data_IF_464496616076
#
_entry.id   IF_464496616076
#
_cell.length_a   1.000
_cell.length_b   1.000
_cell.length_c   1.000
_cell.angle_alpha   90.00
_cell.angle_beta   90.00
_cell.angle_gamma   90.00
#
_symmetry.space_group_name_H-M   'P 1'
#
loop_
_entity.id
_entity.type
_entity.pdbx_description
1 polymer ?
#
# COMPACT_ATOMS: atom_id res chain seq x y z
N UNK A 1 -10.97 29.07 -13.48
CA UNK A 1 -9.79 28.58 -13.05
C UNK A 1 -8.84 29.51 -12.36
N UNK A 2 -8.89 31.19 -12.72
CA UNK A 2 -8.05 32.13 -11.71
C UNK A 2 -8.25 31.83 -10.46
N UNK A 3 -9.48 32.12 -10.04
CA UNK A 3 -10.17 32.78 -8.31
C UNK A 3 -9.97 31.08 -7.73
N UNK A 4 -9.83 29.91 -7.98
CA UNK A 4 -9.45 28.84 -7.65
C UNK A 4 -8.25 28.05 -7.11
N UNK A 5 -7.69 28.77 -8.75
CA UNK A 5 -6.32 28.57 -8.45
C UNK A 5 -5.66 29.31 -7.56
N UNK A 6 -6.04 31.06 -7.38
CA UNK A 6 -5.68 32.17 -6.53
C UNK A 6 -5.93 31.62 -5.31
N UNK A 7 -7.13 31.36 -4.72
CA UNK A 7 -7.47 30.28 -3.12
C UNK A 7 -6.65 28.92 -2.85
N UNK A 8 -6.50 28.33 -3.61
CA UNK A 8 -5.49 27.04 -3.75
C UNK A 8 -4.33 27.43 -4.01
N UNK A 9 -3.55 28.41 -4.14
CA UNK A 9 -2.47 29.46 -4.13
C UNK A 9 -2.47 29.47 -3.33
N UNK A 10 -3.61 30.93 -2.39
CA UNK A 10 -3.65 31.45 -1.48
C UNK A 10 -3.50 30.18 -0.13
N UNK A 11 -4.45 29.23 -0.06
CA UNK A 11 -3.96 28.67 1.03
C UNK A 11 -2.60 27.48 0.86
N UNK A 12 -2.01 27.42 -0.44
CA UNK A 12 -0.79 26.43 -0.49
C UNK A 12 0.24 27.38 -0.11
N UNK A 13 0.18 29.02 -0.22
CA UNK A 13 1.21 29.63 0.28
C UNK A 13 1.21 29.98 2.12
N UNK A 14 0.02 30.04 2.34
CA UNK A 14 -0.03 29.82 3.72
C UNK A 14 0.36 28.63 4.54
N UNK A 15 0.09 27.35 4.09
CA UNK A 15 0.42 26.05 4.16
C UNK A 15 2.49 26.69 3.94
N UNK A 16 2.66 26.78 2.77
CA UNK A 16 4.39 26.73 2.90
C UNK A 16 5.02 27.82 3.68
N UNK A 17 4.28 29.07 3.61
CA UNK A 17 4.50 30.02 4.83
C UNK A 17 4.75 29.25 6.13
N UNK A 18 4.15 28.78 6.60
CA UNK A 18 4.16 27.87 7.70
C UNK A 18 5.29 26.63 7.56
N UNK A 19 5.61 26.05 6.81
CA UNK A 19 6.53 25.49 6.64
C UNK A 19 8.04 26.05 6.52
N UNK A 20 7.86 27.81 6.35
CA UNK A 20 9.44 28.04 5.94
C UNK A 20 10.15 28.22 7.14
N UNK A 21 9.88 27.93 8.69
CA UNK A 21 10.36 27.60 9.99
C UNK A 21 11.06 26.71 10.42
N UNK A 22 11.15 25.49 9.12
CA UNK A 22 12.23 24.54 9.79
C UNK A 22 13.38 24.17 8.97
N UNK A 23 13.67 25.40 7.91
CA UNK A 23 15.04 25.29 7.30
C UNK A 23 15.76 26.35 7.84
N UNK A 24 16.55 25.38 8.45
CA UNK A 24 18.64 26.07 8.47
C UNK A 24 19.14 25.93 6.78
N UNK A 25 19.46 26.83 6.69
CA UNK A 25 20.03 27.50 5.49
C UNK A 25 21.34 26.04 5.24
N UNK A 26 20.91 25.83 4.07
CA UNK A 26 21.79 24.72 3.35
C UNK A 26 23.28 25.40 2.87
N UNK A 27 24.59 25.32 3.87
CA UNK A 27 25.49 25.88 3.40
C UNK A 27 25.81 25.03 1.99
N UNK A 28 26.40 26.19 0.97
CA UNK A 28 26.60 25.49 -0.42
C UNK A 28 27.89 24.80 -0.33
N UNK A 29 27.67 23.82 -0.53
CA UNK A 29 28.85 22.92 -0.60
C UNK A 29 29.08 23.07 -2.31
N UNK A 30 30.17 23.86 -2.85
CA UNK A 30 30.70 23.92 -4.36
C UNK A 30 31.05 22.89 -4.57
N UNK A 31 30.54 21.97 -6.30
CA UNK A 31 31.19 21.00 -6.35
C UNK A 31 32.46 21.12 -7.01
N UNK A 32 33.18 20.47 -6.27
CA UNK A 32 34.95 20.21 -7.24
C UNK A 32 34.77 19.14 -7.85
N UNK A 33 34.49 19.27 -9.65
CA UNK A 33 34.50 18.15 -10.28
C UNK A 33 35.89 18.06 -10.96
N UNK A 34 36.91 17.59 -10.46
CA UNK A 34 38.10 17.61 -11.08
C UNK A 34 38.29 16.72 -12.15
N UNK A 35 38.30 17.68 -13.41
CA UNK A 35 38.18 16.83 -14.68
C UNK A 35 40.03 15.68 -14.84
N UNK A 36 39.00 14.85 -15.05
CA UNK A 36 40.78 14.19 -15.45
C UNK A 36 40.71 14.24 -17.46
N UNK A 37 41.56 14.97 -17.75
CA UNK A 37 41.70 15.32 -19.12
C UNK A 37 42.41 13.83 -19.20
N UNK A 38 42.14 13.52 -20.80
CA UNK A 38 43.05 12.32 -21.41
C UNK A 38 44.60 13.41 -22.10
N UNK A 39 45.35 12.46 -21.72
CA UNK A 39 46.60 12.51 -22.25
C UNK A 39 47.44 11.81 -21.51
N UNK A 40 48.01 10.17 -22.01
CA UNK A 40 49.32 9.96 -22.17
C UNK A 40 49.04 8.43 -22.80
N UNK A 41 49.39 8.27 -24.12
CA UNK A 41 49.71 6.83 -24.96
C UNK A 41 51.59 6.56 -24.66
N UNK A 42 51.40 5.44 -24.16
CA UNK A 42 52.80 4.75 -24.35
C UNK A 42 52.34 3.36 -24.20
N UNK A 43 51.93 2.72 -25.26
CA UNK A 43 53.16 1.91 -26.08
C UNK A 43 53.76 1.20 -24.87
N UNK A 44 53.50 -0.48 -24.93
CA UNK A 44 54.55 -1.26 -24.79
C UNK A 44 53.58 -2.79 -25.10
N UNK A 45 53.54 -2.95 -26.39
CA UNK A 45 52.59 -4.39 -26.50
C UNK A 45 53.44 -5.63 -25.68
N UNK A 46 52.27 -6.41 -25.48
CA UNK A 46 52.69 -7.82 -25.45
C UNK A 46 51.43 -8.34 -25.78
N UNK A 47 51.32 -9.15 -26.83
CA UNK A 47 50.55 -10.31 -27.45
C UNK A 47 50.47 -11.62 -26.37
N UNK A 48 49.40 -12.10 -26.09
CA UNK A 48 49.72 -13.27 -25.63
C UNK A 48 47.51 -13.99 -26.29
N UNK A 49 47.97 -15.51 -27.14
CA UNK A 49 46.78 -15.56 -27.53
C UNK A 49 46.33 -16.60 -26.47
N UNK A 50 44.73 -17.08 -27.14
CA UNK A 50 43.91 -17.08 -26.50
C UNK A 50 43.90 -18.59 -25.61
N UNK A 51 42.56 -18.44 -24.64
CA UNK A 51 42.24 -19.45 -23.65
C UNK A 51 42.12 -21.09 -23.97
N UNK A 52 42.66 -22.17 -22.84
CA UNK A 52 42.29 -23.31 -22.91
C UNK A 52 41.11 -23.92 -22.12
N UNK A 53 39.88 -25.08 -22.19
CA UNK A 53 39.32 -25.25 -21.85
C UNK A 53 39.84 -26.17 -19.86
N UNK A 54 38.96 -25.78 -19.53
CA UNK A 54 38.92 -26.75 -17.82
C UNK A 54 37.61 -26.75 -17.23
N UNK A 55 36.85 -27.99 -17.77
CA UNK A 55 37.31 -29.09 -16.91
C UNK A 55 35.83 -29.34 -15.67
N UNK A 56 34.95 -30.78 -15.56
CA UNK A 56 33.62 -31.07 -15.32
C UNK A 56 33.57 -31.10 -13.91
N UNK A 57 33.00 -30.65 -13.25
CA UNK A 57 32.44 -30.55 -11.87
C UNK A 57 32.46 -32.05 -11.34
N UNK A 58 33.00 -32.54 -10.24
CA UNK A 58 32.62 -34.01 -9.91
C UNK A 58 31.35 -33.78 -8.94
N UNK A 59 30.75 -35.02 -9.57
CA UNK A 59 29.41 -35.77 -8.78
C UNK A 59 29.20 -35.66 -7.21
N UNK A 60 28.18 -35.26 -6.62
CA UNK A 60 28.38 -35.20 -4.96
C UNK A 60 27.47 -36.55 -5.07
N UNK A 61 28.05 -38.09 -4.98
CA UNK A 61 26.98 -39.21 -4.40
C UNK A 61 26.10 -39.03 -2.76
N UNK A 62 24.96 -39.68 -3.30
CA UNK A 62 24.04 -39.86 -2.15
C UNK A 62 24.55 -41.24 -0.98
N UNK A 63 24.57 -41.03 0.12
CA UNK A 63 24.96 -41.85 1.30
C UNK A 63 23.44 -42.42 1.46
N UNK A 64 23.52 -44.09 2.06
CA UNK A 64 22.24 -44.63 1.84
C UNK A 64 21.39 -44.82 2.36
N UNK A 65 20.12 -45.09 2.40
CA UNK A 65 19.23 -45.41 3.39
C UNK A 65 19.02 -46.50 4.02
N UNK A 66 19.57 -46.67 5.44
CA UNK A 66 19.61 -47.45 6.83
C UNK A 66 18.13 -47.96 7.19
N UNK A 67 17.40 -48.70 7.52
CA UNK A 67 16.23 -49.58 7.49
C UNK A 67 16.13 -49.19 9.04
N UNK A 68 14.41 -49.43 9.27
CA UNK A 68 13.25 -49.45 10.11
C UNK A 68 13.97 -50.80 11.01
N UNK A 69 13.89 -50.16 12.79
CA UNK A 69 13.07 -51.35 13.28
C UNK A 69 12.16 -50.54 13.92
N UNK A 70 10.87 -50.84 14.07
CA UNK A 70 9.63 -50.61 14.89
C UNK A 70 8.99 -51.63 15.72
N UNK A 71 9.37 -51.21 17.13
CA UNK A 71 8.28 -51.82 18.02
C UNK A 71 7.04 -50.85 18.48
N UNK A 72 5.95 -51.94 18.10
CA UNK A 72 4.53 -52.15 19.11
C UNK A 72 3.84 -50.50 18.77
N UNK A 73 2.45 -50.82 17.95
CA UNK A 73 1.42 -50.42 17.97
C UNK A 73 0.30 -50.95 19.34
N UNK A 74 -0.69 -50.35 19.93
CA UNK A 74 -1.75 -49.90 19.10
C UNK A 74 -2.52 -49.29 20.81
N UNK A 75 -3.87 -48.59 20.61
CA UNK A 75 -4.22 -47.90 19.64
C UNK A 75 -4.81 -46.44 20.84
N UNK A 76 -4.81 -45.49 19.56
CA UNK A 76 -5.76 -44.42 19.82
C UNK A 76 -6.93 -44.01 19.39
N UNK A 77 -8.33 -43.86 19.63
CA UNK A 77 -9.70 -43.40 19.65
C UNK A 77 -9.79 -42.94 18.32
N UNK A 78 -10.88 -43.63 16.97
CA UNK A 78 -11.71 -42.59 15.96
C UNK A 78 -11.95 -41.38 16.91
N UNK A 79 -12.29 -40.82 16.03
CA UNK A 79 -12.92 -39.59 15.74
C UNK A 79 -13.43 -39.43 14.03
N UNK A 80 -14.44 -39.58 13.92
CA UNK A 80 -14.61 -39.52 12.01
C UNK A 80 -14.48 -38.28 11.62
N UNK A 81 -14.52 -38.03 10.27
CA UNK A 81 -13.86 -36.58 9.56
C UNK A 81 -15.72 -36.06 9.07
N UNK A 82 -15.65 -35.06 8.72
CA UNK A 82 -16.26 -34.52 8.00
C UNK A 82 -16.75 -34.39 6.69
N UNK A 83 -17.93 -34.67 5.62
CA UNK A 83 -17.93 -34.90 4.17
C UNK A 83 -17.55 -33.90 3.84
N UNK A 84 -16.47 -34.03 1.99
CA UNK A 84 -16.81 -33.04 1.11
C UNK A 84 -17.91 -33.05 0.24
N UNK A 85 -18.23 -31.43 0.50
CA UNK A 85 -19.04 -30.79 -0.65
C UNK A 85 -18.25 -30.25 -1.74
N UNK A 86 -18.61 -30.42 -2.89
CA UNK A 86 -18.02 -29.89 -3.92
C UNK A 86 -18.61 -28.89 -4.54
N UNK A 87 -17.91 -27.71 -4.67
CA UNK A 87 -18.16 -26.75 -5.68
C UNK A 87 -18.17 -26.79 -7.46
N UNK A 88 -18.90 -27.03 -8.45
CA UNK A 88 -19.05 -26.45 -9.46
C UNK A 88 -19.28 -24.66 -9.80
N UNK A 89 -17.71 -24.53 -10.73
CA UNK A 89 -17.84 -23.68 -11.51
C UNK A 89 -16.49 -23.88 -12.75
N UNK A 90 -16.39 -24.12 -13.47
CA UNK A 90 -15.30 -24.52 -14.69
C UNK A 90 -15.08 -22.64 -15.20
N UNK A 91 -13.68 -22.46 -14.82
CA UNK A 91 -13.10 -21.13 -15.73
C UNK A 91 -12.23 -21.78 -16.66
N UNK A 92 -12.57 -21.22 -18.21
CA UNK A 92 -12.35 -21.20 -19.21
C UNK A 92 -10.68 -20.60 -19.26
N UNK A 93 -9.64 -21.21 -19.63
CA UNK A 93 -8.93 -20.66 -20.39
C UNK A 93 -8.50 -19.92 -21.71
N UNK A 94 -7.92 -18.67 -22.04
CA UNK A 94 -7.32 -18.72 -22.99
C UNK A 94 -6.74 -19.16 -23.89
N UNK A 95 -6.69 -19.30 -24.83
CA UNK A 95 -5.32 -20.11 -26.04
C UNK A 95 -5.61 -19.50 -27.02
N UNK A 96 -4.71 -19.08 -27.39
CA UNK A 96 -4.70 -18.18 -28.53
C UNK A 96 -3.98 -19.31 -29.84
N UNK A 97 -4.78 -19.19 -31.23
CA UNK A 97 -4.07 -19.72 -32.37
C UNK A 97 -4.63 -18.54 -33.35
N UNK A 98 -3.03 -18.65 -33.88
CA UNK A 98 -2.98 -18.32 -35.23
C UNK A 98 -3.51 -18.76 -36.65
N UNK A 99 -3.50 -18.06 -37.75
CA UNK A 99 -4.30 -18.23 -38.99
C UNK A 99 -3.88 -19.44 -40.27
N UNK A 100 -4.60 -19.35 -40.97
CA UNK A 100 -4.38 -19.83 -42.69
C UNK A 100 -4.33 -21.01 -43.38
N UNK A 101 -5.01 -21.43 -44.62
CA UNK A 101 -5.80 -21.09 -45.50
C UNK A 101 -7.10 -21.55 -46.10
N UNK A 102 -7.83 -20.86 -46.90
CA UNK A 102 -8.77 -21.31 -47.15
C UNK A 102 -8.75 -21.91 -48.72
N UNK A 103 -9.60 -23.18 -49.01
CA UNK A 103 -9.20 -23.90 -50.55
C UNK A 103 -10.81 -24.03 -51.07
N UNK A 104 -11.08 -23.48 -52.37
CA UNK A 104 -12.11 -23.31 -52.98
C UNK A 104 -11.27 -24.36 -54.37
N UNK A 105 -12.34 -25.19 -54.68
CA UNK A 105 -13.59 -25.02 -55.75
C UNK A 105 -14.98 -25.94 -55.57
N UNK A 106 -15.77 -26.15 -56.16
CA UNK A 106 -16.15 -25.90 -58.39
C UNK A 106 -17.88 -25.68 -58.23
N UNK A 107 -18.05 -24.93 -59.12
CA UNK A 107 -19.42 -23.96 -59.52
C UNK A 107 -20.06 -24.83 -60.03
N UNK A 108 -21.25 -24.99 -60.00
CA UNK A 108 -22.84 -25.25 -61.14
C UNK A 108 -23.94 -24.89 -60.84
N UNK A 109 -24.41 -23.78 -61.69
CA UNK A 109 -25.15 -23.33 -62.56
C UNK A 109 -26.28 -24.30 -62.69
N UNK A 110 -27.84 -23.72 -62.25
CA UNK A 110 -28.62 -23.54 -63.34
C UNK A 110 -29.64 -22.20 -63.73
N UNK A 111 -29.62 -21.52 -64.81
CA UNK A 111 -29.98 -20.90 -65.23
C UNK A 111 -31.23 -20.79 -65.47
N UNK A 112 -32.25 -19.67 -64.56
CA UNK A 112 -33.59 -19.18 -65.08
C UNK A 112 -33.86 -17.94 -65.56
N UNK A 113 -34.04 -17.65 -66.32
CA UNK A 113 -34.17 -15.91 -66.73
C UNK A 113 -35.56 -15.36 -66.26
N UNK A 114 -35.57 -14.23 -65.51
CA UNK A 114 -36.28 -13.21 -65.49
C UNK A 114 -36.35 -11.99 -65.71
N UNK A 115 -37.22 -10.93 -65.77
CA UNK A 115 -36.59 -10.01 -67.23
C UNK A 115 -36.17 -8.86 -66.67
N UNK A 116 -35.54 -8.04 -66.93
CA UNK A 116 -34.64 -6.88 -66.90
C UNK A 116 -35.43 -5.27 -66.64
N UNK A 117 -35.90 -5.12 -65.52
CA UNK A 117 -35.85 -3.28 -65.63
C UNK A 117 -35.15 -2.63 -65.41
N UNK A 118 -35.67 -1.56 -66.58
CA UNK A 118 -33.67 -0.89 -66.45
C UNK A 118 -33.91 0.09 -65.20
N UNK A 119 -32.12 0.20 -64.19
CA UNK A 119 -32.01 0.69 -63.41
C UNK A 119 -32.06 1.95 -63.34
N UNK A 120 -33.07 2.92 -62.51
CA UNK A 120 -32.87 4.05 -61.96
C UNK A 120 -31.46 4.51 -60.59
N UNK A 121 -30.64 4.92 -61.30
CA UNK A 121 -29.52 4.89 -60.64
C UNK A 121 -29.64 5.69 -59.21
N UNK A 122 -29.95 5.88 -58.36
CA UNK A 122 -30.34 6.59 -56.96
C UNK A 122 -28.75 6.86 -56.40
N UNK A 123 -28.50 8.26 -57.02
CA UNK A 123 -27.29 9.09 -56.41
C UNK A 123 -27.84 9.18 -55.05
N UNK A 124 -27.35 8.72 -53.75
CA UNK A 124 -28.00 8.70 -52.15
C UNK A 124 -27.22 10.32 -52.26
N UNK A 125 -27.67 11.38 -52.08
CA UNK A 125 -27.71 13.01 -51.56
C UNK A 125 -27.10 12.75 -50.32
N UNK A 126 -25.63 12.76 -49.97
CA UNK A 126 -25.17 12.64 -48.29
C UNK A 126 -25.90 13.75 -47.62
N UNK A 127 -26.98 13.94 -47.01
CA UNK A 127 -27.45 14.81 -45.73
C UNK A 127 -25.87 15.84 -45.32
N UNK A 128 -26.36 16.72 -45.37
CA UNK A 128 -24.84 17.43 -44.07
C UNK A 128 -24.89 17.14 -43.19
N UNK A 129 -24.27 16.28 -42.38
CA UNK A 129 -23.92 16.29 -41.26
C UNK A 129 -23.93 17.30 -40.07
N UNK A 130 -24.78 17.55 -39.65
CA UNK A 130 -25.72 18.40 -38.39
C UNK A 130 -24.22 18.69 -37.24
N UNK A 131 -23.32 19.52 -37.69
CA UNK A 131 -22.19 19.98 -36.84
C UNK A 131 -22.25 19.85 -35.43
N UNK A 132 -21.13 19.67 -34.84
CA UNK A 132 -21.49 19.51 -32.99
C UNK A 132 -21.59 20.55 -32.62
N UNK A 133 -22.62 20.81 -32.28
CA UNK A 133 -23.34 21.99 -31.14
C UNK A 133 -21.84 21.76 -30.51
N UNK A 134 -20.85 22.38 -30.38
CA UNK A 134 -19.92 23.06 -29.16
C UNK A 134 -21.26 24.20 -28.29
N UNK A 135 -21.24 23.80 -27.12
CA UNK A 135 -21.81 24.65 -25.89
C UNK A 135 -20.78 25.56 -25.78
N UNK A 136 -20.75 26.85 -25.95
CA UNK A 136 -20.23 28.19 -26.23
C UNK A 136 -20.64 28.96 -24.39
N UNK A 137 -20.19 28.13 -23.77
CA UNK A 137 -20.01 28.16 -22.14
C UNK A 137 -18.93 27.33 -21.68
N UNK A 138 -17.95 28.38 -21.57
CA UNK A 138 -17.17 27.65 -20.07
C UNK A 138 -17.89 27.97 -18.99
N UNK A 139 -18.64 26.44 -18.63
CA UNK A 139 -19.39 26.51 -17.30
C UNK A 139 -18.17 25.62 -16.81
N UNK A 140 -17.45 27.02 -15.55
CA UNK A 140 -16.04 26.43 -15.15
C UNK A 140 -16.33 26.22 -13.83
N UNK A 141 -17.81 26.12 -13.65
CA UNK A 141 -18.69 25.64 -12.24
C UNK A 141 -20.19 24.71 -12.91
N UNK A 142 -20.06 23.64 -12.73
CA UNK A 142 -21.07 22.77 -12.72
C UNK A 142 -22.11 22.91 -11.63
N UNK A 143 -22.97 23.03 -11.52
CA UNK A 143 -24.18 23.42 -10.60
C UNK A 143 -24.90 22.30 -10.17
N UNK A 144 -24.72 21.50 -10.76
CA UNK A 144 -25.03 19.78 -10.58
C UNK A 144 -24.32 19.25 -9.63
N UNK A 145 -23.01 19.92 -9.44
CA UNK A 145 -22.04 19.40 -8.41
C UNK A 145 -21.87 19.92 -6.82
N UNK A 146 -22.97 20.94 -6.78
CA UNK A 146 -22.70 22.29 -5.68
C UNK A 146 -22.59 21.70 -4.31
N UNK A 147 -22.93 20.73 -4.17
CA UNK A 147 -22.98 19.82 -3.01
C UNK A 147 -21.74 18.84 -2.83
N UNK A 148 -21.48 18.32 -4.16
CA UNK A 148 -19.56 17.94 -3.80
C UNK A 148 -18.54 19.02 -3.13
N UNK A 149 -18.98 20.29 -3.66
CA UNK A 149 -17.91 21.14 -3.51
C UNK A 149 -18.15 22.00 -2.07
N UNK A 150 -19.33 21.85 -1.22
CA UNK A 150 -19.54 22.32 -0.18
C UNK A 150 -19.15 20.96 0.75
N UNK A 151 -19.05 19.86 0.28
CA UNK A 151 -18.27 18.91 1.21
C UNK A 151 -16.74 19.30 0.94
N UNK A 152 -15.82 19.02 0.15
CA UNK A 152 -15.10 19.86 0.26
C UNK A 152 -14.71 20.94 0.81
N UNK A 153 -15.33 21.68 0.84
CA UNK A 153 -14.80 23.12 1.12
C UNK A 153 -14.94 22.53 3.00
N UNK A 154 -15.91 21.74 3.24
CA UNK A 154 -16.27 21.75 4.84
C UNK A 154 -15.22 21.13 5.32
N UNK A 155 -14.19 19.81 4.75
CA UNK A 155 -13.86 19.21 5.01
C UNK A 155 -12.18 20.13 5.31
N UNK A 156 -11.86 20.73 4.08
CA UNK A 156 -10.86 22.02 3.76
C UNK A 156 -10.89 22.94 5.18
N UNK A 157 -12.18 23.41 5.80
CA UNK A 157 -12.26 24.15 6.86
C UNK A 157 -11.99 23.45 7.97
N UNK A 158 -12.50 22.24 8.26
CA UNK A 158 -12.14 21.43 9.66
C UNK A 158 -10.91 21.14 9.41
N UNK A 159 -9.91 20.79 8.68
CA UNK A 159 -8.71 20.02 8.82
C UNK A 159 -7.99 21.54 8.88
N UNK A 160 -8.08 22.66 8.07
CA UNK A 160 -7.17 23.82 8.39
C UNK A 160 -7.50 24.41 9.94
N UNK A 161 -8.70 24.47 10.13
CA UNK A 161 -9.53 25.07 11.49
C UNK A 161 -7.99 24.32 13.05
N UNK A 162 -8.84 22.31 13.07
CA UNK A 162 -7.69 22.03 13.64
C UNK A 162 -6.53 21.85 13.57
N UNK A 163 -5.66 21.89 12.31
CA UNK A 163 -4.25 22.09 12.32
C UNK A 163 -3.57 23.51 12.53
N UNK A 164 -4.68 24.54 12.61
CA UNK A 164 -4.18 25.80 12.57
C UNK A 164 -4.04 26.23 14.78
N UNK A 165 -5.11 25.13 15.02
CA UNK A 165 -5.32 24.99 16.48
C UNK A 165 -4.15 24.46 16.93
N UNK A 166 -3.62 22.91 16.41
CA UNK A 166 -3.08 22.65 17.17
C UNK A 166 -1.47 23.29 16.83
N UNK A 167 -1.03 23.66 15.82
CA UNK A 167 0.06 24.63 15.88
C UNK A 167 0.31 26.03 16.63
N UNK A 168 -0.88 26.25 17.43
CA UNK A 168 -1.31 27.30 18.48
C UNK A 168 -0.54 26.84 20.15
N UNK A 169 -0.45 25.54 19.89
CA UNK A 169 0.13 24.88 21.11
C UNK A 169 -1.19 23.92 22.01
N UNK A 170 -2.19 24.25 21.37
CA UNK A 170 -3.43 23.29 22.21
C UNK A 170 -3.50 22.29 22.06
N UNK A 171 -3.23 21.15 22.71
CA UNK A 171 -2.74 19.98 22.90
C UNK A 171 -4.57 19.46 22.36
N UNK A 172 -4.23 18.91 21.29
CA UNK A 172 -4.99 18.10 20.50
C UNK A 172 -5.43 16.53 21.21
N UNK A 173 -6.46 16.40 21.87
CA UNK A 173 -6.83 14.93 22.52
C UNK A 173 -6.89 14.02 21.02
N UNK A 174 -6.00 12.88 20.76
CA UNK A 174 -6.26 11.87 19.68
C UNK A 174 -6.27 10.81 20.56
N UNK A 175 -7.21 9.73 20.01
CA UNK A 175 -7.32 8.11 20.91
C UNK A 175 -6.07 7.52 20.85
N UNK A 176 -6.08 6.97 22.00
CA UNK A 176 -4.52 5.59 22.33
C UNK A 176 -4.65 4.80 21.12
N UNK A 177 -3.74 4.12 20.44
CA UNK A 177 -4.16 3.41 19.54
C UNK A 177 -3.04 2.45 19.92
N UNK A 178 -3.43 1.34 21.09
CA UNK A 178 -3.04 0.38 21.48
C UNK A 178 -1.68 0.14 20.87
N UNK A 179 -1.79 -1.00 19.51
CA UNK A 179 -0.68 -1.34 19.02
C UNK A 179 0.77 -0.58 18.74
N UNK A 180 0.25 0.52 18.48
CA UNK A 180 1.28 1.82 18.45
C UNK A 180 1.94 1.80 19.64
N UNK A 181 1.56 2.39 21.10
CA UNK A 181 1.92 1.97 22.20
C UNK A 181 2.87 0.76 23.08
N UNK A 182 2.73 -0.11 22.16
CA UNK A 182 3.14 -1.54 22.16
C UNK A 182 4.62 -1.50 21.53
N UNK A 183 4.52 -0.79 20.68
CA UNK A 183 6.00 -0.64 19.88
C UNK A 183 7.35 -0.57 20.28
N UNK A 184 6.99 0.50 21.15
CA UNK A 184 8.37 0.85 22.33
C UNK A 184 8.52 -0.22 23.46
N UNK A 185 7.53 -1.20 23.53
CA UNK A 185 7.51 -1.70 24.77
C UNK A 185 8.11 -3.17 24.54
N UNK A 186 7.59 -3.43 22.78
CA UNK A 186 8.74 -4.18 22.08
C UNK A 186 9.76 -4.61 21.82
N UNK A 187 10.59 -3.49 21.45
CA UNK A 187 11.21 -3.18 21.16
C UNK A 187 12.40 -2.86 22.44
N UNK A 188 11.56 -2.99 23.81
CA UNK A 188 12.53 -2.53 24.92
C UNK A 188 12.57 -3.77 25.59
N UNK A 189 11.58 -4.65 25.36
CA UNK A 189 12.00 -6.28 25.79
C UNK A 189 12.66 -6.97 25.18
N UNK A 190 12.37 -7.12 23.41
CA UNK A 190 13.80 -7.40 23.08
C UNK A 190 15.22 -7.15 23.28
N UNK A 191 15.23 -5.76 23.57
CA UNK A 191 16.55 -5.60 24.43
C UNK A 191 17.08 -6.27 25.52
N UNK A 192 15.97 -6.19 26.50
CA UNK A 192 16.30 -7.53 27.60
C UNK A 192 16.17 -8.59 27.43
N UNK A 193 15.74 -9.07 26.20
CA UNK A 193 16.08 -10.47 25.94
C UNK A 193 17.27 -10.61 25.31
N UNK A 194 18.04 -9.96 25.03
CA UNK A 194 19.19 -9.92 24.34
C UNK A 194 18.93 -10.07 22.48
N UNK A 195 17.79 -10.24 22.35
CA UNK A 195 17.17 -10.85 20.85
C UNK A 195 16.76 -9.39 19.95
N UNK A 196 16.87 -9.57 18.35
CA UNK A 196 16.89 -8.53 17.11
C UNK A 196 15.30 -8.06 17.38
N UNK A 197 14.91 -7.33 15.98
CA UNK A 197 13.88 -6.69 16.10
C UNK A 197 13.63 -7.20 14.67
N UNK A 198 12.84 -7.42 13.95
CA UNK A 198 12.41 -8.10 12.81
C UNK A 198 11.55 -7.00 12.06
N UNK A 199 11.15 -6.19 10.91
CA UNK A 199 10.46 -5.38 10.84
C UNK A 199 10.21 -5.50 8.99
N UNK A 200 9.18 -5.51 8.52
CA UNK A 200 8.75 -5.81 7.34
C UNK A 200 7.47 -4.52 6.80
N UNK A 201 7.96 -3.58 6.19
CA UNK A 201 6.86 -2.24 6.00
C UNK A 201 5.96 -3.02 5.25
N UNK A 202 5.53 -4.13 4.79
CA UNK A 202 4.55 -4.64 3.30
C UNK A 202 5.55 -5.24 2.53
N UNK A 203 4.53 -5.92 1.11
CA UNK A 203 5.38 -6.38 0.05
C UNK A 203 5.14 -5.79 -1.17
N UNK A 204 4.44 -4.25 -0.83
CA UNK A 204 4.43 -3.46 -1.96
C UNK A 204 5.15 -2.45 -2.27
N UNK A 205 5.78 -1.85 -3.56
CA UNK A 205 6.38 -1.16 -3.77
C UNK A 205 6.34 0.58 -3.28
N UNK A 206 6.74 1.47 -3.41
CA UNK A 206 6.69 3.01 -2.99
C UNK A 206 5.56 3.77 -3.41
N UNK A 207 4.79 3.51 -4.50
CA UNK A 207 3.56 3.67 -5.14
C UNK A 207 2.64 3.33 -3.98
N UNK A 208 2.67 2.28 -3.12
CA UNK A 208 1.71 1.97 -2.11
C UNK A 208 1.71 2.79 -1.12
N UNK A 209 0.62 3.49 -0.58
CA UNK A 209 0.51 4.74 0.35
C UNK A 209 0.53 3.90 2.15
N UNK A 210 0.33 2.74 1.55
CA UNK A 210 1.01 1.81 3.24
C UNK A 210 2.25 1.56 3.54
N UNK A 211 2.78 1.10 2.06
CA UNK A 211 4.30 0.77 1.83
C UNK A 211 5.17 2.97 2.59
N UNK A 212 4.44 3.16 2.44
CA UNK A 212 5.15 4.71 2.55
C UNK A 212 4.79 4.95 4.38
N UNK A 213 4.01 4.49 4.66
CA UNK A 213 2.86 4.52 6.06
C UNK A 213 4.04 3.74 6.99
N UNK A 214 4.01 2.30 6.17
CA UNK A 214 5.28 1.46 7.04
C UNK A 214 6.72 1.82 7.58
N UNK A 215 7.28 2.10 6.01
CA UNK A 215 8.86 2.52 6.00
C UNK A 215 8.80 4.32 7.37
N UNK A 216 7.69 4.87 7.22
CA UNK A 216 7.62 6.15 8.16
C UNK A 216 7.80 5.78 9.44
N UNK A 217 7.54 4.83 9.68
CA UNK A 217 7.39 3.95 10.95
C UNK A 217 8.45 2.87 11.71
N UNK A 218 9.41 2.60 10.32
CA UNK A 218 10.54 2.18 10.22
C UNK A 218 11.02 3.23 10.96
N UNK A 219 11.79 4.15 10.50
CA UNK A 219 12.21 5.35 11.34
C UNK A 219 11.85 5.50 12.63
N UNK A 220 10.71 5.36 13.02
CA UNK A 220 10.79 5.47 14.49
C UNK A 220 11.14 4.59 15.42
N UNK A 221 10.47 3.34 14.49
CA UNK A 221 11.63 1.99 15.74
C UNK A 221 13.14 2.13 15.45
N UNK A 222 13.51 2.21 13.97
CA UNK A 222 15.03 2.23 14.13
C UNK A 222 15.70 3.35 14.99
N UNK A 223 14.92 4.69 15.55
CA UNK A 223 15.50 5.86 16.32
C UNK A 223 15.17 5.06 17.73
N UNK A 224 14.47 3.82 17.81
CA UNK A 224 14.36 3.15 19.45
C UNK A 224 15.20 1.90 19.91
N UNK A 225 15.41 1.22 18.06
CA UNK A 225 16.36 0.29 18.42
C UNK A 225 17.81 1.15 18.49
N UNK A 226 18.34 1.91 17.89
CA UNK A 226 19.36 2.57 17.87
C UNK A 226 19.27 3.13 19.78
N UNK A 227 18.40 3.53 20.03
CA UNK A 227 18.73 3.82 21.70
C UNK A 227 18.77 2.86 22.31
N UNK A 228 18.20 1.76 22.35
CA UNK A 228 18.55 0.57 23.00
C UNK A 228 19.65 -0.16 22.86
N UNK A 229 20.30 0.22 21.55
CA UNK A 229 21.50 -1.20 20.97
C UNK A 229 20.76 -2.18 20.34
N UNK A 230 19.57 -2.19 19.91
CA UNK A 230 19.22 -3.55 19.66
C UNK A 230 18.99 -4.11 17.97
N UNK A 231 19.79 -5.04 17.68
CA UNK A 231 19.74 -5.17 16.19
C UNK A 231 18.42 -5.26 15.95
N UNK A 232 18.28 -4.67 14.74
CA UNK A 232 17.21 -4.17 13.48
C UNK A 232 17.64 -5.27 12.07
N UNK A 233 16.64 -5.96 11.90
CA UNK A 233 16.92 -6.88 10.86
C UNK A 233 15.15 -6.13 9.92
N UNK A 234 15.75 -5.86 8.41
CA UNK A 234 14.38 -5.10 7.59
C UNK A 234 14.45 -5.68 6.35
N UNK A 235 14.41 -7.26 6.21
CA UNK A 235 14.38 -7.53 4.67
C UNK A 235 13.21 -7.07 4.29
N UNK A 236 13.72 -6.69 2.82
CA UNK A 236 12.52 -6.01 1.44
C UNK A 236 12.38 -6.74 0.53
N UNK A 237 10.98 -6.86 0.38
CA UNK A 237 10.94 -7.73 -1.07
C UNK A 237 10.56 -6.57 -2.18
N UNK A 238 10.82 -5.41 -2.17
CA UNK A 238 11.20 -4.42 -3.58
C UNK A 238 12.56 -3.92 -3.70
N UNK A 239 13.11 -3.72 -4.18
CA UNK A 239 14.26 -3.33 -4.39
C UNK A 239 14.53 -1.25 -4.23
N UNK A 240 13.57 -0.70 -4.66
CA UNK A 240 13.21 0.60 -4.27
C UNK A 240 12.91 0.56 -2.70
N UNK A 241 12.24 0.11 -2.28
CA UNK A 241 11.55 0.18 -1.00
C UNK A 241 13.20 0.07 -0.26
N UNK A 242 13.98 -0.62 -0.30
CA UNK A 242 15.05 -1.12 0.39
C UNK A 242 15.78 0.10 0.25
N UNK A 243 16.00 1.03 -0.63
CA UNK A 243 17.16 1.97 -0.52
C UNK A 243 16.25 3.16 -0.42
N UNK A 244 15.51 2.93 0.09
CA UNK A 244 14.53 3.72 1.06
C UNK A 244 14.38 4.03 2.44
N UNK A 245 14.23 2.93 2.80
CA UNK A 245 14.81 1.87 4.34
C UNK A 245 15.74 1.79 4.88
N UNK A 246 16.69 1.89 3.93
CA UNK A 246 18.14 2.19 4.75
C UNK A 246 18.44 3.93 4.77
N UNK A 247 18.01 4.70 3.45
CA UNK A 247 18.10 5.97 4.17
C UNK A 247 17.63 6.43 5.52
N UNK A 248 16.10 6.12 5.52
CA UNK A 248 15.63 6.04 6.60
C UNK A 248 15.81 5.55 7.92
N UNK A 249 16.81 4.64 8.46
CA UNK A 249 16.90 4.09 8.74
C UNK A 249 18.91 4.59 9.91
N UNK A 250 19.21 4.58 8.27
CA UNK A 250 20.67 5.36 8.63
C UNK A 250 20.33 7.00 8.80
N UNK A 251 19.47 8.08 8.64
CA UNK A 251 19.12 9.00 9.15
C UNK A 251 18.87 8.68 10.61
N UNK A 252 17.92 7.93 11.02
CA UNK A 252 17.59 7.91 12.06
C UNK A 252 18.52 7.26 13.49
N UNK A 253 19.28 6.61 12.95
CA UNK A 253 20.74 6.34 13.37
C UNK A 253 21.58 7.33 13.89
N UNK A 254 21.93 8.55 13.07
CA UNK A 254 22.36 9.32 12.77
C UNK A 254 22.08 10.44 13.75
N UNK A 255 20.63 10.78 14.05
CA UNK A 255 19.53 11.65 14.88
C UNK A 255 19.61 11.28 16.48
N UNK A 256 20.29 9.76 16.79
CA UNK A 256 20.59 9.33 17.46
C UNK A 256 21.58 9.30 18.25
N UNK A 257 22.62 9.91 17.05
CA UNK A 257 24.08 10.06 17.59
C UNK A 257 24.92 8.58 17.72
N UNK A 258 24.55 7.21 16.85
CA UNK A 258 24.78 5.83 16.72
C UNK A 258 24.95 5.58 15.23
N UNK A 259 25.97 6.59 14.17
CA UNK A 259 25.89 6.13 13.04
C UNK A 259 26.72 5.40 13.27
N UNK A 260 27.62 4.58 13.85
CA UNK A 260 28.73 3.15 14.38
C UNK A 260 27.46 2.28 14.18
N UNK A 261 26.43 2.60 14.89
CA UNK A 261 25.64 0.80 15.30
C UNK A 261 24.70 0.78 13.60
N UNK A 262 24.94 1.37 12.88
CA UNK A 262 24.01 1.15 11.99
C UNK A 262 24.38 0.05 10.84
N UNK A 263 23.95 -0.82 10.17
CA UNK A 263 24.12 -2.11 9.75
C UNK A 263 23.60 -2.32 8.78
N UNK A 264 23.88 -1.53 7.33
CA UNK A 264 23.22 -1.88 6.09
C UNK A 264 22.85 -3.39 5.27
N UNK A 265 23.31 -4.13 5.53
CA UNK A 265 23.84 -5.19 5.43
C UNK A 265 22.76 -6.07 6.14
N UNK A 266 21.75 -5.60 7.11
CA UNK A 266 20.61 -6.13 7.33
C UNK A 266 19.32 -5.46 7.23
N UNK A 267 19.45 -4.37 6.06
CA UNK A 267 18.44 -3.71 5.09
C UNK A 267 18.52 -3.95 3.80
N UNK A 268 17.80 -5.30 3.66
CA UNK A 268 18.63 -6.49 1.78
C UNK A 268 17.37 -6.32 1.71
N UNK A 269 17.26 -6.44 0.29
CA UNK A 269 16.74 -7.16 -1.13
C UNK A 269 16.31 -8.40 -0.65
N UNK A 270 15.78 -9.54 -0.55
CA UNK A 270 15.52 -10.87 -0.81
C UNK A 270 15.28 -11.20 -2.13
N UNK A 271 13.81 -11.05 -2.47
CA UNK A 271 13.88 -11.56 -4.03
C UNK A 271 11.82 -10.71 -3.89
N UNK A 272 11.72 -10.60 -5.11
CA UNK A 272 10.14 -10.09 -5.77
C UNK A 272 9.23 -11.16 -5.57
N UNK A 273 9.69 -12.35 -5.81
CA UNK A 273 9.09 -13.45 -5.33
C UNK A 273 7.99 -13.71 -4.20
N UNK A 274 6.67 -13.64 -4.48
CA UNK A 274 5.88 -13.41 -3.02
C UNK A 274 6.21 -14.39 -1.79
N UNK A 275 6.02 -15.59 -2.31
CA UNK A 275 6.21 -16.86 -1.57
C UNK A 275 7.86 -17.32 -1.14
N UNK A 276 8.40 -17.03 -2.22
CA UNK A 276 10.12 -16.81 -1.98
C UNK A 276 10.40 -15.70 -1.13
N UNK A 277 10.29 -14.50 -0.91
CA UNK A 277 10.22 -13.90 0.00
C UNK A 277 9.56 -14.25 1.84
N UNK A 278 8.42 -14.84 1.61
CA UNK A 278 7.98 -15.22 3.00
C UNK A 278 9.05 -16.44 3.78
N UNK A 279 9.64 -17.27 2.61
CA UNK A 279 10.47 -18.67 2.84
C UNK A 279 11.73 -17.87 3.58
N UNK A 280 12.07 -16.86 2.83
CA UNK A 280 13.72 -16.39 2.97
C UNK A 280 13.71 -15.35 4.65
N UNK A 281 12.24 -14.57 4.51
CA UNK A 281 11.92 -14.22 5.72
C UNK A 281 11.59 -14.89 7.23
N UNK A 282 11.09 -16.49 6.91
CA UNK A 282 11.33 -17.05 7.75
C UNK A 282 12.57 -18.13 8.15
N UNK A 283 13.42 -18.49 7.24
CA UNK A 283 14.57 -18.62 7.66
C UNK A 283 15.30 -17.74 8.39
N UNK A 284 15.26 -15.96 8.11
CA UNK A 284 15.62 -15.32 8.99
C UNK A 284 14.89 -15.50 10.65
N UNK A 285 14.34 -15.26 10.58
CA UNK A 285 13.15 -15.41 11.83
C UNK A 285 13.59 -16.81 12.12
N UNK A 286 13.80 -18.09 12.17
CA UNK A 286 13.75 -19.48 12.72
C UNK A 286 15.62 -19.51 12.70
N UNK A 287 16.83 -18.92 12.44
CA UNK A 287 17.76 -18.65 12.48
C UNK A 287 18.27 -17.52 13.52
N UNK A 288 18.09 -16.55 13.41
CA UNK A 288 18.29 -15.19 14.32
C UNK A 288 17.49 -15.18 15.50
N UNK A 289 16.34 -15.95 15.44
CA UNK A 289 14.92 -15.42 16.75
C UNK A 289 14.88 -13.95 17.15
N UNK A 290 14.38 -13.14 16.39
CA UNK A 290 13.71 -11.99 16.57
C UNK A 290 12.90 -12.17 18.22
N UNK A 291 13.01 -11.27 18.62
CA UNK A 291 11.72 -11.04 20.37
C UNK A 291 10.61 -10.33 19.65
N UNK A 292 10.62 -9.27 18.68
CA UNK A 292 9.82 -8.70 18.43
C UNK A 292 9.97 -9.17 17.18
N UNK A 293 8.30 -8.88 16.43
CA UNK A 293 8.42 -8.76 14.40
C UNK A 293 7.46 -7.98 14.79
N UNK A 294 7.52 -6.52 13.56
CA UNK A 294 6.76 -5.76 12.61
C UNK A 294 6.23 -5.80 11.52
N UNK A 295 4.84 -6.22 11.74
CA UNK A 295 4.17 -6.17 9.84
C UNK A 295 3.36 -4.94 9.49
N UNK A 296 3.76 -3.97 8.78
CA UNK A 296 3.02 -2.93 8.80
C UNK A 296 3.50 -2.25 7.57
N UNK A 297 2.20 -2.48 6.74
CA UNK A 297 2.10 -2.16 5.31
C UNK A 297 0.93 -2.80 4.82
N UNK A 298 1.08 -3.35 3.50
CA UNK A 298 -0.15 -3.99 2.53
C UNK A 298 0.68 -5.28 2.38
N UNK A 299 -0.20 -6.65 3.15
CA UNK A 299 0.24 -7.63 2.96
C UNK A 299 -1.06 -8.61 2.20
N UNK A 300 -0.92 -9.72 1.68
CA UNK A 300 -2.16 -10.76 1.47
C UNK A 300 -1.58 -12.30 2.26
N UNK A 301 -1.94 -13.16 1.25
CA UNK A 301 -1.97 -14.63 1.66
C UNK A 301 -0.58 -14.93 2.92
N UNK A 302 0.38 -13.84 2.65
CA UNK A 302 1.63 -14.11 3.83
C UNK A 302 1.56 -13.78 4.81
N UNK A 303 0.34 -12.90 4.89
CA UNK A 303 0.13 -12.53 6.84
C UNK A 303 0.14 -13.42 7.49
N UNK A 304 -0.60 -14.55 7.43
CA UNK A 304 -0.67 -15.57 8.53
C UNK A 304 0.62 -16.56 8.36
N UNK A 305 1.49 -16.45 7.13
CA UNK A 305 3.03 -17.66 7.33
C UNK A 305 3.59 -16.82 8.31
N UNK A 306 3.87 -15.61 7.75
CA UNK A 306 4.84 -14.63 8.47
C UNK A 306 4.47 -14.64 10.30
N UNK A 307 3.04 -14.52 10.47
CA UNK A 307 2.52 -14.20 11.44
C UNK A 307 2.65 -15.30 12.66
N UNK A 308 2.47 -16.99 11.66
CA UNK A 308 2.71 -18.28 12.37
C UNK A 308 4.47 -18.82 12.77
N UNK A 309 5.04 -18.31 11.92
CA UNK A 309 6.67 -18.29 11.53
C UNK A 309 7.30 -17.23 12.95
N UNK A 310 6.73 -16.08 13.34
CA UNK A 310 7.29 -15.25 14.28
C UNK A 310 6.86 -15.65 15.73
N UNK A 311 5.40 -16.62 16.06
CA UNK A 311 4.84 -17.07 16.71
C UNK A 311 5.82 -18.06 17.33
N UNK A 312 6.12 -19.04 16.27
CA UNK A 312 6.75 -20.48 16.41
C UNK A 312 8.53 -20.04 17.38
N UNK A 313 8.98 -18.49 16.83
CA UNK A 313 9.94 -18.20 17.50
C UNK A 313 9.73 -17.61 18.68
N UNK A 314 8.41 -17.57 19.02
CA UNK A 314 8.01 -16.57 20.77
C UNK A 314 8.41 -15.16 20.68
N UNK A 315 8.46 -14.45 19.32
CA UNK A 315 8.06 -13.07 18.99
C UNK A 315 7.14 -12.68 19.67
N UNK A 316 7.28 -11.54 20.34
CA UNK A 316 5.88 -10.42 20.16
C UNK A 316 5.76 -9.96 18.38
N UNK A 317 4.61 -9.85 18.25
CA UNK A 317 4.04 -9.51 17.34
C UNK A 317 3.05 -8.22 17.29
N UNK A 318 3.33 -6.87 16.27
CA UNK A 318 2.57 -5.86 15.96
C UNK A 318 2.69 -6.14 14.69
N UNK A 319 1.24 -5.83 14.17
CA UNK A 319 1.30 -5.57 12.87
C UNK A 319 -0.19 -4.92 12.59
N UNK A 320 -0.30 -4.35 11.05
CA UNK A 320 -0.89 -3.21 10.94
C UNK A 320 -0.98 -3.02 9.52
N UNK A 321 -2.09 -3.14 9.19
CA UNK A 321 -3.01 -3.00 7.47
C UNK A 321 -4.01 -2.34 6.71
N UNK A 322 -4.14 -1.91 6.34
CA UNK A 322 -5.67 -1.10 5.86
C UNK A 322 -6.41 -2.27 4.67
N UNK A 323 -5.77 -3.12 4.36
CA UNK A 323 -6.02 -4.46 3.56
C UNK A 323 -7.63 -5.03 4.31
N UNK A 324 -8.71 -4.36 3.76
CA UNK A 324 -9.75 -5.51 4.33
C UNK A 324 -9.61 -6.65 5.15
N UNK A 325 -9.21 -7.06 3.72
CA UNK A 325 -9.52 -9.09 3.52
C UNK A 325 -8.11 -9.29 4.45
N UNK A 326 -7.16 -9.18 4.81
CA UNK A 326 -6.22 -9.22 5.74
C UNK A 326 -6.34 -9.19 7.09
N UNK A 327 -6.84 -7.71 7.27
CA UNK A 327 -7.13 -7.55 8.87
C UNK A 327 -7.55 -8.99 10.09
N UNK A 328 -8.87 -9.93 9.50
CA UNK A 328 -8.68 -10.56 10.36
C UNK A 328 -7.56 -12.16 10.92
N UNK A 329 -6.54 -11.73 9.85
CA UNK A 329 -5.75 -12.47 9.99
C UNK A 329 -4.96 -12.04 11.00
N UNK A 330 -4.13 -11.02 11.13
CA UNK A 330 -3.72 -10.16 12.17
C UNK A 330 -4.45 -10.33 13.36
N UNK A 331 -5.19 -9.88 13.13
CA UNK A 331 -6.00 -9.76 14.89
C UNK A 331 -6.14 -11.18 15.15
N UNK A 332 -6.45 -12.57 14.65
CA UNK A 332 -5.78 -14.09 14.96
C UNK A 332 -4.80 -14.21 15.87
N UNK A 333 -3.86 -13.81 14.88
CA UNK A 333 -2.53 -13.94 14.88
C UNK A 333 -1.35 -13.33 15.71
N UNK A 334 -1.11 -12.32 15.46
CA UNK A 334 -0.80 -10.78 16.19
C UNK A 334 -1.04 -10.84 17.70
N UNK A 335 -0.30 -10.11 18.51
CA UNK A 335 -0.57 -9.59 19.76
C UNK A 335 -1.66 -8.43 19.84
N UNK A 336 -0.90 -7.70 18.77
CA UNK A 336 -1.76 -6.41 18.52
C UNK A 336 -1.72 -6.11 17.18
N UNK A 337 -2.36 -5.37 16.51
CA UNK A 337 -3.09 -4.99 15.21
C UNK A 337 -3.58 -3.88 15.06
N UNK A 338 -3.20 -3.17 14.28
CA UNK A 338 -3.19 -1.42 13.81
C UNK A 338 -4.39 -1.91 12.76
N UNK A 339 -5.41 -1.54 12.57
CA UNK A 339 -6.76 -1.16 12.19
C UNK A 339 -6.86 -0.48 10.90
N UNK A 340 -6.47 -0.66 9.82
CA UNK A 340 -7.30 0.46 8.17
C UNK A 340 -6.22 1.67 8.68
N UNK A 341 -7.54 3.09 8.95
CA UNK A 341 -6.99 4.18 9.33
C UNK A 341 -5.70 4.22 10.40
N UNK A 342 -5.43 3.55 11.64
CA UNK A 342 -4.68 3.20 12.41
C UNK A 342 -3.22 3.28 12.10
N UNK A 343 -2.82 3.00 10.65
CA UNK A 343 -1.70 2.60 10.39
C UNK A 343 -1.25 3.86 10.04
N UNK A 344 -2.00 4.47 8.93
CA UNK A 344 -1.88 6.55 8.36
C UNK A 344 -1.89 7.06 9.53
N UNK A 345 -2.34 6.76 10.83
CA UNK A 345 -2.30 7.76 11.90
C UNK A 345 -0.96 7.47 12.50
N UNK A 346 -0.21 6.10 12.37
CA UNK A 346 0.99 6.21 13.31
C UNK A 346 1.87 6.97 13.13
N UNK A 347 2.17 7.89 11.76
CA UNK A 347 3.26 8.81 12.20
C UNK A 347 2.86 9.69 12.88
N UNK A 348 1.49 10.40 13.04
CA UNK A 348 0.86 11.96 13.58
C UNK A 348 0.80 11.54 15.60
N UNK A 349 1.09 10.05 15.32
CA UNK A 349 0.64 9.56 17.27
C UNK A 349 1.93 9.70 17.45
N UNK A 350 3.06 8.90 16.48
CA UNK A 350 4.55 8.72 17.23
C UNK A 350 5.31 10.59 16.81
N UNK A 351 5.22 11.02 16.27
CA UNK A 351 5.77 12.43 15.71
C UNK A 351 5.78 13.18 16.69
N UNK A 352 4.23 13.09 17.23
CA UNK A 352 3.42 14.30 17.74
C UNK A 352 3.74 15.58 17.05
N UNK A 353 4.03 15.95 15.69
CA UNK A 353 3.72 16.75 14.85
C UNK A 353 3.02 17.62 14.96
N UNK A 354 2.49 18.51 15.28
CA UNK A 354 1.44 19.54 15.56
C UNK A 354 0.56 19.68 14.47
N UNK A 355 0.98 19.29 13.27
CA UNK A 355 0.48 19.55 11.84
C UNK A 355 -0.58 18.46 11.73
N UNK A 356 0.47 17.13 11.82
CA UNK A 356 -0.10 16.19 11.16
C UNK A 356 -1.14 15.77 12.54
N UNK A 357 -0.93 15.47 14.03
CA UNK A 357 -2.02 15.45 14.75
C UNK A 357 -3.06 16.30 14.55
N UNK A 358 -3.43 17.60 14.21
CA UNK A 358 -4.19 18.53 14.08
C UNK A 358 -5.38 18.21 12.54
N UNK A 359 -4.50 17.49 11.24
CA UNK A 359 -4.75 16.37 10.63
C UNK A 359 -5.55 15.84 10.62
N UNK A 360 -5.17 14.93 11.18
CA UNK A 360 -5.93 13.52 11.86
C UNK A 360 -7.19 14.03 12.80
N UNK A 361 -6.89 15.17 13.61
CA UNK A 361 -7.96 15.41 14.58
C UNK A 361 -9.66 16.38 13.70
N UNK A 362 -8.65 16.86 12.74
CA UNK A 362 -9.62 17.34 11.47
C UNK A 362 -10.46 16.12 10.83
N UNK A 363 -9.89 15.18 10.41
CA UNK A 363 -10.67 14.22 9.73
C UNK A 363 -11.59 12.83 10.74
N UNK A 364 -10.92 12.94 11.72
CA UNK A 364 -12.15 12.24 12.98
C UNK A 364 -12.95 12.95 13.11
N UNK A 365 -12.97 14.40 13.13
CA UNK A 365 -14.68 14.78 13.50
C UNK A 365 -15.17 15.31 12.45
N UNK A 366 -14.80 15.28 11.27
CA UNK A 366 -15.81 15.22 9.95
C UNK A 366 -16.01 13.72 9.56
N UNK A 367 -15.62 12.69 10.18
CA UNK A 367 -15.93 11.36 10.42
C UNK A 367 -17.30 11.26 11.53
N UNK A 368 -16.77 11.73 12.11
CA UNK A 368 -18.54 12.38 13.24
C UNK A 368 -19.22 12.98 12.75
N UNK A 369 -18.95 13.98 12.11
CA UNK A 369 -20.01 15.12 11.41
C UNK A 369 -20.84 13.90 10.34
N UNK A 370 -19.92 13.50 9.84
CA UNK A 370 -21.08 12.65 8.65
C UNK A 370 -22.07 11.36 9.28
N UNK A 371 -21.19 10.77 10.21
CA UNK A 371 -22.05 9.60 10.99
C UNK A 371 -23.18 10.27 11.24
N UNK A 372 -23.35 11.69 12.55
CA UNK A 372 -24.23 12.20 12.70
C UNK A 372 -25.21 12.55 11.90
N UNK A 373 -24.68 12.87 10.82
CA UNK A 373 -25.88 13.41 9.36
C UNK A 373 -26.17 12.00 8.57
N UNK A 374 -25.69 11.05 8.66
CA UNK A 374 -26.16 9.40 8.46
C UNK A 374 -26.98 9.22 9.47
N UNK A 375 -26.80 8.69 10.53
CA UNK A 375 -27.53 8.60 11.59
C UNK A 375 -29.18 9.50 11.44
N UNK A 376 -29.05 10.40 11.51
CA UNK A 376 -30.00 12.31 11.47
C UNK A 376 -30.75 11.65 10.07
N UNK A 377 -30.31 11.39 9.17
CA UNK A 377 -30.67 11.23 7.85
C UNK A 377 -31.34 9.85 7.55
N UNK A 378 -30.69 8.94 8.18
CA UNK A 378 -31.81 7.31 8.10
C UNK A 378 -32.91 7.38 9.34
N UNK A 379 -33.00 7.89 10.60
CA UNK A 379 -34.33 7.75 11.07
C UNK A 379 -35.31 9.08 10.47
N UNK A 380 -34.29 9.67 9.77
CA UNK A 380 -35.53 10.90 9.57
C UNK A 380 -36.10 10.12 8.55
N UNK A 381 -35.24 9.82 7.38
CA UNK A 381 -36.21 8.89 6.09
C UNK A 381 -37.18 7.38 6.63
N UNK A 382 -36.78 7.27 7.70
CA UNK A 382 -37.61 5.74 8.63
C UNK A 382 -39.02 6.29 9.09
N UNK A 383 -38.85 7.64 9.88
CA UNK A 383 -40.26 8.02 10.63
C UNK A 383 -41.26 8.61 9.63
N UNK A 384 -40.37 9.16 8.09
CA UNK A 384 -41.43 9.79 7.05
C UNK A 384 -42.20 8.59 6.40
N UNK A 385 -41.39 7.20 5.80
CA UNK A 385 -42.21 6.25 6.02
C UNK A 385 -42.57 5.36 6.98
N UNK A 386 -43.23 5.94 8.19
CA UNK A 386 -44.59 5.23 8.86
C UNK A 386 -45.47 5.83 8.54
N UNK A 387 -46.54 5.16 9.04
CA UNK A 387 -48.05 5.83 9.19
C UNK A 387 -48.35 7.05 9.60
N UNK A 388 -47.34 7.23 11.09
CA UNK A 388 -47.45 8.68 12.04
C UNK A 388 -46.79 9.76 11.21
N UNK A 389 -45.64 9.75 9.72
CA UNK A 389 -45.31 10.41 9.71
C UNK A 389 -45.49 10.85 8.19
N UNK A 390 -46.08 10.52 7.88
CA UNK A 390 -46.69 10.28 6.13
C UNK A 390 -47.81 11.79 6.72
N UNK A 391 -47.40 12.68 5.57
CA UNK A 391 -48.22 14.11 5.48
C UNK A 391 -47.68 15.04 7.00
N UNK A 392 -46.72 14.82 7.13
CA UNK A 392 -45.71 15.86 8.42
C UNK A 392 -44.54 16.12 7.80
N UNK A 393 -44.09 16.98 8.59
CA UNK A 393 -42.95 18.00 8.23
C UNK A 393 -41.67 17.14 7.72
N UNK A 394 -42.00 15.99 8.69
CA UNK A 394 -40.73 15.01 8.32
C UNK A 394 -40.75 14.47 6.83
N UNK A 395 -41.77 14.42 6.46
CA UNK A 395 -41.90 13.76 4.94
C UNK A 395 -41.06 14.67 4.07
N UNK A 396 -41.85 15.89 4.01
CA UNK A 396 -40.83 17.50 3.20
C UNK A 396 -39.16 17.78 3.65
N UNK A 397 -38.65 17.36 4.74
CA UNK A 397 -37.61 17.09 5.26
C UNK A 397 -36.47 16.08 4.84
N UNK A 398 -37.20 15.17 5.01
CA UNK A 398 -36.92 13.75 4.52
C UNK A 398 -36.37 13.59 3.08
N UNK A 399 -37.43 14.08 2.05
CA UNK A 399 -37.35 14.45 0.38
C UNK A 399 -36.37 15.69 0.10
N UNK A 400 -36.42 17.07 0.59
CA UNK A 400 -35.13 17.83 0.91
C UNK A 400 -33.67 16.86 1.04
N UNK A 401 -33.52 16.53 2.28
CA UNK A 401 -32.54 15.69 2.81
C UNK A 401 -31.76 14.83 1.63
N UNK A 402 -33.09 14.06 1.01
CA UNK A 402 -32.47 12.73 -0.47
C UNK A 402 -32.11 13.57 -1.81
N UNK A 403 -32.84 15.10 -1.70
CA UNK A 403 -32.33 15.91 -2.62
C UNK A 403 -30.83 16.32 -2.49
N UNK A 404 -30.80 17.07 -1.24
CA UNK A 404 -29.13 17.20 -0.77
C UNK A 404 -27.82 16.26 -1.14
N UNK A 405 -28.76 15.21 -1.44
CA UNK A 405 -27.41 13.98 -1.14
C UNK A 405 -27.08 13.10 -2.57
N UNK A 406 -28.18 13.36 -3.24
CA UNK A 406 -27.98 13.71 -5.24
C UNK A 406 -27.44 14.60 -5.79
#
# INVERSE_FOLDING_TARGET
>A
MPILALFLCLVSTMVLVAQQEEVPAATALQSEMTEITADVIGDDGEAVAPAPDAQAIPEISEPPAAMAETVSEEPAAQIPAPAVVEPAATVEASASVVADPVKVPDVDVPVAAAPIEPAAVAVAVAEPAKEPVVPASLNYFDMSRANVLVVILTLMAFVSYYTFHAQRGKELFIRRISGLSALEDAVGRATEMGRGVLYIPGIMDMDDIQTIAGVTILGHVAKKTAEYDTPLFAPMTRSFVMSVAQEIVKQSYLEKGRPDAYRPDRINYLTDDQFGYVAGVGGIMMREKPAACFYLGTFYAESLILAETGNAVGAIQIAGTAEPSQIPFFVAACDYTLIGEELFAASAYLSKNPKEVGSLKGQDMIKLLIIAVMVIGTLLVTIAKTEYGAGTVFASLAENFMRLLK
#
